data_IF_795631811502
#
_entry.id   IF_795631811502
#
_cell.length_a   1.000
_cell.length_b   1.000
_cell.length_c   1.000
_cell.angle_alpha   90.00
_cell.angle_beta   90.00
_cell.angle_gamma   90.00
#
_symmetry.space_group_name_H-M   'P 1'
#
loop_
_entity.id
_entity.type
_entity.pdbx_description
1 polymer ?
#
# COMPACT_ATOMS: atom_id res chain seq x y z
N UNK A 1 1.13 73.91 -28.03
CA UNK A 1 1.47 72.74 -29.06
C UNK A 1 0.66 71.38 -28.52
N UNK A 2 -0.21 71.13 -29.54
CA UNK A 2 -0.40 69.95 -29.97
C UNK A 2 -1.06 68.52 -29.30
N UNK A 3 -2.56 68.61 -28.75
CA UNK A 3 -3.04 67.31 -29.47
C UNK A 3 -3.32 66.26 -28.82
N UNK A 4 -4.44 65.79 -28.25
CA UNK A 4 -5.70 65.60 -28.60
C UNK A 4 -4.86 64.06 -29.13
N UNK A 5 -5.97 63.02 -29.25
CA UNK A 5 -6.07 61.61 -29.74
C UNK A 5 -5.75 60.31 -28.70
N UNK A 6 -6.49 59.40 -28.25
CA UNK A 6 -8.09 58.90 -29.34
C UNK A 6 -8.88 58.17 -27.74
N UNK A 7 -10.18 58.35 -28.12
CA UNK A 7 -10.80 57.26 -27.08
C UNK A 7 -10.86 56.59 -27.63
N UNK A 8 -11.46 55.05 -27.01
CA UNK A 8 -12.44 54.10 -27.59
C UNK A 8 -11.64 53.07 -27.26
N UNK A 9 -12.43 52.17 -25.81
CA UNK A 9 -13.66 51.19 -26.36
C UNK A 9 -12.62 49.43 -26.59
N UNK A 10 -13.33 48.48 -25.69
CA UNK A 10 -13.98 48.28 -24.85
C UNK A 10 -13.38 46.86 -24.18
N UNK A 11 -13.64 46.57 -22.58
CA UNK A 11 -14.31 45.82 -22.20
C UNK A 11 -13.87 45.43 -20.95
N UNK A 12 -14.61 45.80 -20.03
CA UNK A 12 -13.68 45.47 -18.32
C UNK A 12 -14.26 43.95 -17.96
N UNK A 13 -14.11 43.47 -16.63
CA UNK A 13 -13.35 43.26 -16.31
C UNK A 13 -13.40 41.45 -15.16
N UNK A 14 -12.52 41.15 -14.90
CA UNK A 14 -12.64 40.39 -13.55
C UNK A 14 -11.02 39.36 -13.23
N UNK A 15 -10.65 40.53 -12.13
CA UNK A 15 -9.65 40.25 -10.85
C UNK A 15 -9.69 38.54 -10.94
N UNK A 16 -7.98 38.51 -10.82
CA UNK A 16 -7.64 37.59 -10.35
C UNK A 16 -6.31 37.94 -9.03
N UNK A 17 -6.78 37.26 -7.86
CA UNK A 17 -6.39 38.11 -6.69
C UNK A 17 -5.34 36.68 -6.49
N UNK A 18 -3.80 37.25 -6.64
CA UNK A 18 -3.03 36.23 -5.87
C UNK A 18 -3.65 36.23 -4.16
N UNK A 19 -3.16 35.03 -3.84
CA UNK A 19 -3.00 35.16 -2.20
C UNK A 19 -1.88 34.07 -1.79
N UNK A 20 -1.02 34.82 -1.02
CA UNK A 20 0.33 34.37 -0.35
C UNK A 20 0.56 33.91 1.08
N UNK A 21 1.24 33.19 0.99
CA UNK A 21 1.65 32.53 2.09
C UNK A 21 0.98 32.22 3.79
N UNK A 22 1.17 31.30 4.39
CA UNK A 22 1.22 31.19 5.72
C UNK A 22 2.18 29.73 6.41
N UNK A 23 3.05 30.15 6.96
CA UNK A 23 4.50 29.42 7.68
C UNK A 23 3.56 29.20 9.01
N UNK A 24 3.76 28.12 10.19
CA UNK A 24 3.57 28.00 11.33
C UNK A 24 2.50 27.97 12.29
N UNK A 25 2.88 26.92 13.32
CA UNK A 25 2.31 26.38 14.58
C UNK A 25 0.83 26.14 14.62
N UNK A 26 1.61 24.45 15.22
CA UNK A 26 0.83 23.83 16.14
C UNK A 26 0.29 23.70 16.88
N UNK A 27 -1.23 23.77 17.47
CA UNK A 27 -1.63 24.23 18.56
C UNK A 27 -1.82 23.26 19.49
N UNK A 28 -1.34 22.77 20.66
CA UNK A 28 -1.89 22.31 21.97
C UNK A 28 -3.34 21.29 21.50
N UNK A 29 -3.20 20.24 23.09
CA UNK A 29 -3.43 19.58 23.72
C UNK A 29 -5.38 20.17 23.61
N UNK A 30 -5.79 18.32 22.81
CA UNK A 30 -7.32 18.84 23.25
C UNK A 30 -7.47 18.01 24.79
N UNK A 31 -8.50 19.03 25.42
CA UNK A 31 -9.35 18.45 26.52
C UNK A 31 -10.16 17.77 26.30
N UNK A 32 -10.43 16.77 26.99
CA UNK A 32 -11.29 15.28 27.26
C UNK A 32 -12.84 16.22 27.54
N UNK A 33 -13.92 15.84 26.62
CA UNK A 33 -14.51 16.46 26.86
C UNK A 33 -15.28 15.06 26.83
N UNK A 34 -16.13 14.31 28.06
CA UNK A 34 -16.63 13.54 28.14
C UNK A 34 -17.98 13.67 28.14
N UNK A 35 -18.51 12.51 26.73
CA UNK A 35 -19.81 12.29 26.04
C UNK A 35 -20.40 11.17 26.41
N UNK A 36 -21.04 10.97 27.02
CA UNK A 36 -21.56 9.90 27.83
C UNK A 36 -22.35 9.25 26.74
N UNK A 37 -21.90 7.69 26.29
CA UNK A 37 -22.41 6.82 24.85
C UNK A 37 -23.36 5.81 26.07
N UNK A 38 -24.75 5.76 25.44
CA UNK A 38 -25.71 4.98 25.50
C UNK A 38 -25.31 3.43 24.76
N UNK A 39 -25.80 2.45 25.94
CA UNK A 39 -24.93 1.69 25.32
C UNK A 39 -26.39 1.11 24.07
N UNK A 40 -25.30 0.45 22.72
CA UNK A 40 -25.99 -0.26 21.34
C UNK A 40 -25.17 -0.14 20.85
N UNK A 41 -25.12 -1.56 19.99
CA UNK A 41 -24.58 -2.06 19.01
C UNK A 41 -23.10 -2.49 18.97
N UNK A 42 -22.84 -3.32 18.74
CA UNK A 42 -21.32 -4.49 18.79
C UNK A 42 -20.26 -3.62 17.51
N UNK A 43 -20.01 -2.84 17.64
CA UNK A 43 -18.70 -2.75 16.60
C UNK A 43 -17.91 -4.11 16.99
N UNK A 44 -17.72 -4.62 15.50
CA UNK A 44 -17.62 -6.22 15.49
C UNK A 44 -16.05 -6.06 16.13
N UNK A 45 -15.35 -5.98 16.91
CA UNK A 45 -14.07 -5.98 17.20
C UNK A 45 -13.24 -7.37 17.01
N UNK A 46 -12.51 -7.83 15.81
CA UNK A 46 -11.70 -8.56 15.44
C UNK A 46 -11.05 -9.37 16.43
N UNK A 47 -11.89 -9.87 17.90
CA UNK A 47 -10.93 -10.75 19.11
C UNK A 47 -9.52 -11.36 18.62
N UNK A 48 -8.43 -10.81 18.75
CA UNK A 48 -7.43 -11.72 18.08
C UNK A 48 -7.43 -12.55 19.64
N UNK A 49 -7.44 -14.21 19.05
CA UNK A 49 -7.54 -15.21 19.73
C UNK A 49 -6.17 -15.48 20.21
N UNK A 50 -6.28 -15.34 21.32
CA UNK A 50 -4.84 -15.36 22.76
C UNK A 50 -4.19 -16.37 22.06
N UNK A 51 -3.92 -17.50 21.47
CA UNK A 51 -3.65 -18.83 20.90
C UNK A 51 -2.49 -18.31 19.42
N UNK A 52 -3.38 -17.77 18.81
CA UNK A 52 -2.63 -17.15 17.40
C UNK A 52 -1.71 -16.38 18.20
N UNK A 53 -1.90 -15.46 18.44
CA UNK A 53 -0.77 -14.13 19.49
C UNK A 53 0.19 -15.22 20.11
N UNK A 54 0.53 -16.19 21.13
CA UNK A 54 1.34 -17.13 21.24
C UNK A 54 1.64 -18.20 20.43
N UNK A 55 1.13 -18.11 19.51
CA UNK A 55 1.72 -19.00 18.00
C UNK A 55 2.67 -18.35 17.44
N UNK A 56 2.35 -17.28 17.02
CA UNK A 56 3.09 -16.24 16.53
C UNK A 56 4.71 -15.40 17.57
N UNK A 57 4.38 -15.30 18.68
CA UNK A 57 5.53 -14.89 19.65
C UNK A 57 6.64 -16.62 19.55
N UNK A 58 5.73 -17.68 19.77
CA UNK A 58 6.53 -18.81 19.71
C UNK A 58 7.42 -18.66 18.47
N UNK A 59 7.29 -18.68 17.21
CA UNK A 59 7.54 -18.85 15.96
C UNK A 59 9.10 -17.42 15.85
N UNK A 60 8.72 -16.44 16.14
CA UNK A 60 8.99 -15.03 16.63
C UNK A 60 10.60 -15.62 17.74
N UNK A 61 10.02 -16.51 19.12
CA UNK A 61 10.66 -16.73 19.70
C UNK A 61 12.30 -17.71 18.95
N UNK A 62 11.58 -18.76 18.50
CA UNK A 62 12.59 -19.73 17.39
C UNK A 62 13.66 -19.32 16.89
N UNK A 63 13.22 -18.29 15.86
CA UNK A 63 14.00 -17.13 15.24
C UNK A 63 15.51 -16.67 15.81
N UNK A 64 14.83 -15.50 17.12
CA UNK A 64 16.04 -15.60 17.97
C UNK A 64 16.22 -14.39 17.77
N UNK A 65 15.05 -13.14 17.33
CA UNK A 65 15.39 -12.25 16.76
C UNK A 65 16.42 -11.47 15.29
N UNK A 66 16.20 -12.78 14.62
CA UNK A 66 16.60 -12.65 13.34
C UNK A 66 15.86 -12.29 12.46
N UNK A 67 15.12 -11.28 12.49
CA UNK A 67 14.24 -10.76 11.28
C UNK A 67 14.78 -8.87 11.02
N UNK A 68 14.03 -8.30 10.31
CA UNK A 68 14.10 -6.89 9.68
C UNK A 68 13.85 -6.00 9.79
N UNK A 69 12.95 -6.22 11.30
CA UNK A 69 12.57 -5.25 12.18
C UNK A 69 11.98 -5.56 13.74
N UNK A 70 12.39 -4.79 14.12
CA UNK A 70 12.22 -5.01 15.92
C UNK A 70 10.78 -5.86 15.83
N UNK A 71 10.72 -6.24 17.14
CA UNK A 71 9.37 -7.11 17.42
C UNK A 71 9.63 -6.87 18.73
N UNK A 72 8.07 -7.38 19.38
CA UNK A 72 7.51 -7.61 20.55
C UNK A 72 8.68 -9.20 21.73
N UNK A 73 9.32 -9.44 21.04
CA UNK A 73 9.86 -10.69 21.35
C UNK A 73 11.68 -9.81 21.32
N UNK A 74 11.84 -9.14 20.54
CA UNK A 74 13.64 -8.62 20.46
C UNK A 74 13.45 -7.03 21.22
N UNK A 75 12.67 -6.72 21.04
CA UNK A 75 11.97 -5.26 21.62
C UNK A 75 10.86 -5.04 22.24
N UNK A 76 10.64 -5.73 23.72
CA UNK A 76 9.32 -6.09 24.35
C UNK A 76 9.20 -4.58 25.02
N UNK A 77 9.85 -3.61 25.26
CA UNK A 77 9.95 -2.18 26.07
C UNK A 77 9.59 -1.37 25.09
N UNK A 78 9.53 -1.75 23.34
CA UNK A 78 9.22 -0.79 22.58
C UNK A 78 8.04 -1.28 21.84
N UNK A 79 7.32 -2.57 21.28
CA UNK A 79 6.57 -3.14 21.13
C UNK A 79 5.82 -4.07 22.15
N UNK A 80 4.59 -4.30 21.98
CA UNK A 80 3.80 -5.22 22.63
C UNK A 80 2.99 -6.49 22.43
N UNK A 81 3.05 -7.56 22.73
CA UNK A 81 2.65 -9.00 21.96
C UNK A 81 1.88 -8.96 21.26
N UNK A 82 1.21 -7.96 21.08
CA UNK A 82 -0.06 -8.17 19.61
C UNK A 82 -0.09 -6.88 19.03
N UNK A 83 1.26 -6.01 19.18
CA UNK A 83 1.44 -4.99 18.11
C UNK A 83 2.41 -5.32 17.32
N UNK A 84 2.22 -4.96 16.02
CA UNK A 84 3.18 -5.15 15.14
C UNK A 84 4.24 -3.94 14.75
N UNK A 85 3.72 -2.95 14.98
CA UNK A 85 4.85 -1.41 14.80
C UNK A 85 4.39 -0.67 16.25
N UNK A 86 4.80 0.18 16.82
CA UNK A 86 4.65 0.65 18.37
C UNK A 86 3.43 1.24 18.21
N UNK A 87 2.49 0.57 19.03
CA UNK A 87 0.79 1.72 19.27
C UNK A 87 -0.08 0.77 18.13
N UNK A 88 0.34 -0.12 17.38
CA UNK A 88 -0.48 -0.51 16.50
C UNK A 88 -0.58 -1.98 16.37
N UNK A 89 -1.79 -2.52 16.64
CA UNK A 89 -2.35 -3.76 16.33
C UNK A 89 -2.10 -4.73 15.17
N UNK A 90 -1.91 -5.69 15.07
CA UNK A 90 -1.63 -6.57 13.60
C UNK A 90 -2.84 -6.64 12.90
N UNK A 91 -4.14 -7.10 13.32
CA UNK A 91 -5.48 -6.80 13.91
C UNK A 91 -6.22 -5.89 12.91
N UNK A 92 -5.53 -4.72 13.68
CA UNK A 92 -5.85 -3.19 12.63
C UNK A 92 -5.10 -2.57 11.15
N UNK A 93 -4.02 -3.72 11.28
CA UNK A 93 -3.18 -3.34 9.58
C UNK A 93 -3.83 -4.48 8.77
N UNK A 94 -4.45 -5.55 9.26
CA UNK A 94 -5.67 -6.21 8.23
C UNK A 94 -6.84 -5.83 8.10
N UNK A 95 -7.49 -5.02 8.97
CA UNK A 95 -8.73 -4.51 8.71
C UNK A 95 -8.14 -3.30 8.25
N UNK A 96 -7.24 -2.33 8.16
CA UNK A 96 -7.15 -1.54 7.20
C UNK A 96 -6.99 -1.90 5.81
N UNK A 97 -6.30 -3.31 5.77
CA UNK A 97 -6.60 -3.82 4.18
C UNK A 97 -7.52 -4.54 3.67
N UNK A 98 -8.32 -4.63 4.53
CA UNK A 98 -10.26 -5.33 4.15
C UNK A 98 -10.72 -4.34 3.62
N UNK A 99 -10.72 -3.22 4.24
CA UNK A 99 -11.23 -2.07 4.39
C UNK A 99 -11.30 -1.05 3.28
N UNK A 100 -10.16 -0.62 3.12
CA UNK A 100 -9.59 -0.29 1.77
C UNK A 100 -10.18 -0.53 0.43
N UNK A 101 -10.06 -2.27 0.57
CA UNK A 101 -10.37 -3.34 -0.78
C UNK A 101 -11.95 -2.84 -1.23
N UNK A 102 -12.99 -2.91 -0.16
CA UNK A 102 -13.73 -2.43 0.20
C UNK A 102 -14.43 -1.07 -0.41
N UNK A 103 -13.69 -0.69 0.35
CA UNK A 103 -13.69 1.18 -0.48
C UNK A 103 -13.97 0.89 -1.72
N UNK A 104 -12.78 0.46 -2.40
CA UNK A 104 -11.87 0.58 -4.26
C UNK A 104 -13.41 0.06 -4.59
N UNK A 105 -14.08 -1.30 -4.11
CA UNK A 105 -15.15 -2.12 -4.92
C UNK A 105 -16.29 -0.80 -4.98
N UNK A 106 -16.60 -0.39 -3.75
CA UNK A 106 -17.53 0.88 -3.51
C UNK A 106 -17.39 2.09 -4.33
N UNK A 107 -16.29 2.25 -4.26
CA UNK A 107 -15.96 3.35 -5.33
C UNK A 107 -15.80 3.29 -7.07
N UNK A 108 -15.83 1.86 -7.27
CA UNK A 108 -16.05 1.42 -8.72
C UNK A 108 -17.31 1.27 -9.41
N UNK A 109 -18.35 0.91 -8.23
CA UNK A 109 -19.55 0.28 -8.12
C UNK A 109 -20.27 1.80 -8.46
N UNK A 110 -19.72 2.96 -8.09
CA UNK A 110 -20.45 3.85 -8.18
C UNK A 110 -20.27 4.86 -9.25
N UNK A 111 -20.24 4.29 -10.70
CA UNK A 111 -19.66 4.79 -11.86
C UNK A 111 -21.22 3.45 -12.39
N UNK A 112 -21.35 2.63 -11.93
CA UNK A 112 -22.30 1.67 -13.12
C UNK A 112 -21.94 0.12 -13.20
N UNK A 113 -22.51 0.08 -14.20
CA UNK A 113 -22.09 -1.99 -13.81
C UNK A 113 -20.87 -1.86 -14.84
N UNK A 114 -20.15 -1.04 -15.81
CA UNK A 114 -19.01 -0.86 -16.31
C UNK A 114 -17.64 0.31 -14.86
N UNK A 115 -16.34 -0.51 -14.88
CA UNK A 115 -15.87 0.88 -14.56
C UNK A 115 -14.61 0.62 -15.94
N UNK A 116 -14.24 1.66 -16.28
CA UNK A 116 -12.80 1.66 -17.26
C UNK A 116 -13.30 0.34 -18.51
N UNK A 117 -14.54 1.02 -19.07
CA UNK A 117 -15.30 -0.49 -19.73
C UNK A 117 -14.98 -1.69 -19.73
N UNK A 118 -14.78 -1.95 -18.93
CA UNK A 118 -14.88 -3.62 -18.45
C UNK A 118 -16.04 -3.67 -16.78
N UNK A 119 -16.82 -5.15 -17.29
CA UNK A 119 -17.83 -5.52 -16.45
C UNK A 119 -17.32 -5.98 -15.13
N UNK A 120 -16.14 -6.46 -14.67
CA UNK A 120 -15.24 -6.88 -13.33
C UNK A 120 -15.97 -6.62 -12.14
N UNK A 121 -16.35 -7.10 -11.34
CA UNK A 121 -16.29 -6.96 -9.58
C UNK A 121 -15.17 -6.92 -8.92
N UNK A 122 -14.21 -7.95 -9.17
CA UNK A 122 -13.00 -8.25 -8.98
C UNK A 122 -11.88 -6.95 -8.87
N UNK A 123 -11.46 -6.99 -8.07
CA UNK A 123 -10.25 -5.75 -7.55
C UNK A 123 -8.88 -6.14 -7.41
N UNK A 124 -8.01 -5.55 -7.93
CA UNK A 124 -6.18 -5.74 -7.78
C UNK A 124 -5.61 -4.67 -7.39
N UNK A 125 -5.01 -4.08 -6.51
CA UNK A 125 -4.25 -3.11 -6.23
C UNK A 125 -3.21 -3.98 -5.55
N UNK A 126 -1.90 -3.01 -6.54
CA UNK A 126 -0.53 -3.44 -6.18
C UNK A 126 0.18 -2.38 -5.87
N UNK A 127 1.12 -2.19 -4.70
CA UNK A 127 1.88 -1.07 -4.49
C UNK A 127 3.41 -1.60 -4.02
N UNK A 128 4.53 -0.95 -4.34
CA UNK A 128 6.02 -1.24 -4.07
C UNK A 128 6.29 -0.65 -2.98
N UNK A 129 7.34 -1.26 -1.77
CA UNK A 129 7.81 -0.37 -0.76
C UNK A 129 8.92 0.22 -1.67
N UNK A 130 9.62 1.06 -0.59
CA UNK A 130 10.59 2.03 -0.79
C UNK A 130 12.01 1.13 -0.86
N UNK A 131 13.07 1.31 -2.13
CA UNK A 131 14.31 0.60 -2.71
C UNK A 131 14.98 1.50 -1.32
N UNK A 132 16.58 0.73 -1.18
CA UNK A 132 17.36 1.57 -0.85
C UNK A 132 18.06 2.66 -1.46
N UNK A 133 18.14 4.04 -0.92
CA UNK A 133 18.77 4.84 -1.84
C UNK A 133 20.11 5.64 -1.14
N UNK A 134 21.05 5.47 -2.29
CA UNK A 134 22.55 5.38 -2.16
C UNK A 134 23.16 7.09 -1.74
N UNK A 135 23.56 8.02 -1.26
CA UNK A 135 24.49 8.85 -1.66
C UNK A 135 25.45 9.22 -2.34
N UNK A 136 26.40 7.84 -2.30
CA UNK A 136 27.43 8.17 -3.13
C UNK A 136 27.40 5.88 -3.19
N UNK A 137 28.25 5.59 -4.06
CA UNK A 137 27.75 4.00 -4.47
C UNK A 137 28.51 2.87 -3.59
N UNK A 138 28.64 3.63 -2.53
CA UNK A 138 28.75 2.06 -1.24
C UNK A 138 28.25 3.39 0.41
N UNK A 139 27.71 4.27 0.24
CA UNK A 139 27.36 4.55 1.06
C UNK A 139 25.59 5.34 1.06
N UNK A 140 24.80 4.35 2.17
CA UNK A 140 23.26 4.44 1.88
C UNK A 140 22.98 5.29 3.15
N UNK A 141 21.68 6.31 2.07
CA UNK A 141 21.31 7.00 3.21
C UNK A 141 19.88 6.03 4.22
N UNK A 142 19.73 6.42 5.22
CA UNK A 142 18.99 6.16 6.36
C UNK A 142 17.85 5.43 5.60
N UNK A 143 17.02 4.27 5.59
CA UNK A 143 16.25 3.88 5.08
C UNK A 143 14.72 4.35 5.25
N UNK A 144 13.85 5.07 4.46
CA UNK A 144 12.59 5.24 5.18
C UNK A 144 11.65 4.83 4.05
N UNK A 145 10.45 4.50 4.64
CA UNK A 145 9.18 2.80 3.96
C UNK A 145 8.45 4.04 2.95
N UNK A 146 8.03 3.83 1.98
CA UNK A 146 6.43 4.11 1.31
C UNK A 146 5.43 4.10 2.09
N UNK A 147 5.16 5.57 2.34
CA UNK A 147 4.11 5.46 3.61
C UNK A 147 2.93 5.33 3.26
N UNK A 148 2.15 4.45 1.76
CA UNK A 148 1.27 3.58 2.31
C UNK A 148 1.22 2.28 2.41
N UNK A 149 2.34 1.86 2.25
CA UNK A 149 3.04 0.26 1.82
C UNK A 149 3.19 0.10 3.34
N UNK A 150 4.15 1.20 4.06
CA UNK A 150 3.60 0.94 5.69
C UNK A 150 2.30 1.22 6.44
N UNK A 151 1.60 2.08 6.09
CA UNK A 151 0.44 2.01 6.72
C UNK A 151 -0.34 0.39 6.14
N UNK A 152 -0.21 -0.18 5.37
CA UNK A 152 -0.63 -1.62 4.95
C UNK A 152 -0.31 -2.46 5.10
N UNK A 153 1.43 -2.44 6.06
CA UNK A 153 1.88 -3.62 5.71
C UNK A 153 2.30 -3.63 7.19
N UNK A 154 2.87 -2.34 7.92
CA UNK A 154 3.84 -2.20 9.10
C UNK A 154 5.16 -2.78 8.42
N UNK A 155 5.60 -2.98 7.32
CA UNK A 155 6.69 -3.92 7.33
C UNK A 155 8.00 -2.55 6.80
N UNK A 156 8.98 -2.58 7.32
CA UNK A 156 10.41 -1.89 6.77
C UNK A 156 11.53 -2.32 6.59
N UNK A 157 11.19 -3.09 5.84
CA UNK A 157 11.90 -4.25 5.13
C UNK A 157 12.23 -3.18 3.37
N UNK A 158 13.35 -3.04 2.42
CA UNK A 158 13.16 -2.54 1.34
C UNK A 158 13.01 -3.60 0.08
N UNK A 159 12.15 -3.35 -1.18
CA UNK A 159 12.24 -4.01 -2.34
C UNK A 159 11.40 -5.09 -1.97
N UNK A 160 10.14 -4.67 -1.32
CA UNK A 160 8.85 -5.76 -1.31
C UNK A 160 7.83 -5.34 -1.95
N UNK A 161 6.59 -5.77 -2.38
CA UNK A 161 5.24 -5.85 -2.82
C UNK A 161 4.09 -6.26 -2.10
N UNK A 162 3.92 -5.28 -2.53
CA UNK A 162 2.16 -5.90 -1.83
C UNK A 162 0.84 -5.89 -2.89
N UNK A 163 0.19 -7.37 -2.58
CA UNK A 163 -0.25 -7.61 -3.48
C UNK A 163 -1.64 -7.49 -2.77
N UNK A 164 -3.10 -6.74 -3.09
CA UNK A 164 -4.17 -6.65 -2.49
C UNK A 164 -5.30 -7.70 -3.52
N UNK A 165 -6.00 -8.36 -3.25
CA UNK A 165 -7.35 -8.57 -4.34
C UNK A 165 -8.31 -9.04 -3.12
N UNK A 166 -9.59 -8.44 -4.47
CA UNK A 166 -10.83 -8.71 -3.56
C UNK A 166 -11.86 -9.44 -5.30
N UNK A 167 -12.07 -10.61 -4.60
CA UNK A 167 -12.87 -11.27 -5.48
C UNK A 167 -14.43 -11.10 -5.39
N UNK A 168 -15.21 -12.05 -6.79
CA UNK A 168 -16.71 -11.29 -6.35
C UNK A 168 -17.41 -11.78 -5.92
N UNK A 169 -16.73 -12.72 -4.34
CA UNK A 169 -17.71 -12.98 -3.28
C UNK A 169 -17.17 -11.82 -2.30
N UNK A 170 -16.43 -11.12 -2.70
CA UNK A 170 -15.72 -9.81 -1.61
C UNK A 170 -14.82 -10.67 -0.42
N UNK A 171 -14.05 -11.53 -1.15
CA UNK A 171 -12.82 -12.06 -0.23
C UNK A 171 -11.96 -11.49 -0.67
N UNK A 172 -11.39 -10.20 0.73
CA UNK A 172 -10.08 -9.82 0.66
C UNK A 172 -8.73 -10.69 0.96
N UNK A 173 -7.76 -11.30 -0.15
CA UNK A 173 -6.64 -11.41 -0.03
C UNK A 173 -5.95 -10.26 0.21
N UNK A 174 -4.65 -10.75 0.43
CA UNK A 174 -3.47 -10.02 1.03
C UNK A 174 -2.23 -11.13 0.60
N UNK A 175 -0.88 -10.21 -0.22
CA UNK A 175 0.30 -10.98 -0.42
C UNK A 175 1.16 -10.93 -0.01
N UNK A 176 2.23 -10.71 0.33
CA UNK A 176 3.40 -9.58 0.07
C UNK A 176 4.90 -10.93 -0.22
N UNK A 177 5.47 -10.25 -1.13
CA UNK A 177 6.51 -10.42 -1.99
C UNK A 177 7.88 -9.58 -0.86
N UNK A 178 8.54 -10.47 -1.23
CA UNK A 178 9.97 -9.83 0.18
C UNK A 178 11.03 -10.94 -0.70
N UNK A 179 12.66 -10.03 -0.24
CA UNK A 179 13.75 -10.42 -0.17
C UNK A 179 13.86 -11.98 0.04
N UNK A 180 14.51 -13.14 -0.60
CA UNK A 180 14.62 -14.33 0.72
C UNK A 180 16.14 -13.68 1.19
N UNK A 181 16.22 -14.51 2.73
CA UNK A 181 17.35 -14.31 3.56
C UNK A 181 18.49 -14.57 2.81
N UNK A 182 19.35 -13.75 3.06
CA UNK A 182 20.96 -14.00 2.30
C UNK A 182 21.81 -14.04 3.27
N UNK A 183 22.59 -14.63 3.73
CA UNK A 183 23.72 -14.72 4.61
C UNK A 183 24.87 -14.02 4.59
N UNK A 184 24.97 -13.76 3.02
CA UNK A 184 26.29 -12.83 2.79
C UNK A 184 25.70 -11.60 2.77
N UNK A 185 24.38 -11.20 2.60
CA UNK A 185 24.47 -9.97 2.60
C UNK A 185 23.67 -9.57 3.98
N UNK A 186 23.20 -10.67 4.92
CA UNK A 186 22.90 -9.94 6.11
C UNK A 186 24.12 -9.98 7.12
N UNK A 187 25.32 -10.01 6.62
CA UNK A 187 26.78 -9.75 7.18
C UNK A 187 26.86 -8.24 7.29
N UNK A 188 25.91 -7.98 6.71
CA UNK A 188 26.41 -6.14 6.22
C UNK A 188 24.87 -5.16 6.17
N UNK A 189 23.85 -5.90 5.65
CA UNK A 189 22.44 -5.06 5.96
C UNK A 189 22.09 -5.42 7.49
N UNK A 190 22.20 -6.32 7.90
CA UNK A 190 21.64 -6.32 9.06
C UNK A 190 20.38 -7.90 8.56
N UNK A 191 19.94 -8.77 10.09
CA UNK A 191 18.64 -9.58 9.28
C UNK A 191 17.52 -9.25 8.46
N UNK A 192 17.17 -10.28 7.96
CA UNK A 192 16.21 -10.39 6.78
C UNK A 192 14.73 -11.30 7.46
N UNK A 193 13.50 -11.00 7.73
CA UNK A 193 12.47 -11.35 7.58
C UNK A 193 12.23 -12.67 6.64
N UNK A 194 12.66 -12.29 5.48
CA UNK A 194 12.09 -13.03 4.11
C UNK A 194 10.47 -13.58 4.10
N UNK A 195 10.01 -14.03 3.22
CA UNK A 195 8.55 -14.64 3.14
C UNK A 195 8.39 -15.57 4.02
N UNK A 196 9.08 -16.81 4.23
CA UNK A 196 8.94 -17.95 5.22
C UNK A 196 8.23 -16.97 6.47
N UNK A 197 8.78 -16.15 7.24
CA UNK A 197 8.03 -15.38 8.10
C UNK A 197 7.03 -14.40 7.90
N UNK A 198 6.73 -13.68 7.01
CA UNK A 198 5.64 -12.69 6.56
C UNK A 198 4.57 -13.20 6.53
N UNK A 199 4.03 -14.47 6.57
CA UNK A 199 2.98 -14.47 7.16
C UNK A 199 2.39 -14.47 8.67
N UNK A 200 2.75 -15.23 9.38
CA UNK A 200 2.81 -14.99 10.94
C UNK A 200 2.84 -13.21 11.48
N UNK A 201 4.63 -12.75 10.65
CA UNK A 201 4.46 -11.45 11.33
C UNK A 201 3.74 -10.57 10.49
N UNK A 202 3.28 -10.46 9.93
CA UNK A 202 2.57 -9.36 9.04
C UNK A 202 0.91 -9.43 8.82
N UNK A 203 0.65 -10.76 8.98
CA UNK A 203 -0.89 -11.23 9.04
C UNK A 203 -1.56 -11.22 7.26
N UNK A 204 -0.74 -11.66 6.38
CA UNK A 204 -0.85 -11.49 5.18
C UNK A 204 -1.40 -12.71 4.94
N UNK A 205 -1.83 -13.10 3.95
CA UNK A 205 -2.39 -14.17 3.76
C UNK A 205 -1.60 -15.58 3.21
N UNK A 206 -0.48 -15.11 2.11
CA UNK A 206 0.38 -15.59 1.57
C UNK A 206 1.43 -14.85 1.45
N UNK A 207 2.79 -15.42 1.10
CA UNK A 207 3.78 -14.70 0.69
C UNK A 207 5.04 -15.67 -0.15
N UNK A 208 5.26 -14.42 -1.06
CA UNK A 208 6.06 -15.23 -1.74
C UNK A 208 7.58 -13.95 -1.96
N UNK A 209 9.07 -14.99 -2.67
CA UNK A 209 9.78 -14.38 -3.09
C UNK A 209 9.44 -13.84 -4.10
N UNK A 210 10.45 -12.17 -4.59
CA UNK A 210 10.09 -11.48 -5.66
C UNK A 210 10.08 -11.73 -6.84
N UNK A 211 11.24 -13.13 -7.17
CA UNK A 211 11.46 -13.72 -8.12
C UNK A 211 9.98 -14.34 -8.64
N UNK A 212 8.87 -14.84 -7.81
CA UNK A 212 7.54 -15.47 -8.07
C UNK A 212 6.57 -14.14 -7.95
N UNK A 213 7.26 -12.87 -8.36
CA UNK A 213 6.21 -11.76 -8.60
C UNK A 213 5.50 -11.45 -10.04
N UNK A 214 6.33 -11.39 -11.12
CA UNK A 214 5.46 -11.79 -11.93
C UNK A 214 4.43 -13.12 -12.47
N UNK A 215 4.96 -14.19 -12.24
CA UNK A 215 4.21 -15.36 -12.39
C UNK A 215 3.01 -15.51 -11.75
N UNK A 216 2.47 -14.39 -10.00
CA UNK A 216 1.60 -14.53 -9.08
C UNK A 216 0.50 -13.50 -9.82
N UNK A 217 1.16 -12.46 -10.09
CA UNK A 217 0.62 -11.21 -11.26
C UNK A 217 -0.38 -11.69 -11.97
N UNK A 218 0.02 -12.29 -12.83
CA UNK A 218 0.19 -12.90 -14.22
C UNK A 218 -1.13 -14.30 -13.98
N UNK A 219 -1.29 -14.92 -12.90
CA UNK A 219 -1.80 -15.83 -12.12
C UNK A 219 -3.46 -15.07 -11.99
N UNK A 220 -3.08 -14.70 -10.83
CA UNK A 220 -4.10 -13.71 -10.05
C UNK A 220 -5.11 -12.84 -11.23
N UNK A 221 -4.37 -11.98 -12.10
CA UNK A 221 -4.75 -11.85 -13.21
C UNK A 221 -5.80 -12.23 -14.21
N UNK A 222 -5.36 -13.55 -15.38
CA UNK A 222 -6.21 -14.41 -15.27
C UNK A 222 -7.56 -14.96 -14.62
N UNK A 223 -6.75 -14.99 -13.54
CA UNK A 223 -7.85 -16.20 -12.65
C UNK A 223 -9.55 -15.04 -12.48
N UNK A 224 -8.86 -13.70 -12.29
CA UNK A 224 -9.66 -12.73 -11.97
C UNK A 224 -10.36 -12.15 -12.38
N UNK A 225 -9.70 -11.57 -13.22
CA UNK A 225 -9.93 -10.56 -14.53
C UNK A 225 -10.31 -9.24 -13.94
N UNK A 226 -9.32 -8.80 -12.72
CA UNK A 226 -9.83 -7.46 -12.16
C UNK A 226 -9.29 -6.69 -12.77
N UNK A 227 -10.11 -5.06 -12.28
CA UNK A 227 -9.56 -4.23 -12.53
C UNK A 227 -8.03 -3.76 -11.90
N UNK A 228 -6.82 -3.58 -12.22
CA UNK A 228 -5.59 -2.71 -11.80
C UNK A 228 -5.68 -1.76 -10.91
N UNK A 229 -5.17 -1.57 -9.78
CA UNK A 229 -5.07 -0.14 -8.98
C UNK A 229 -3.14 0.13 -8.97
N UNK A 230 -3.09 0.51 -9.55
CA UNK A 230 -1.25 0.94 -9.27
C UNK A 230 -0.39 2.51 -9.62
N UNK A 231 -0.21 2.71 -8.74
CA UNK A 231 0.25 4.12 -8.64
C UNK A 231 2.14 4.30 -9.78
N UNK A 232 2.05 4.63 -10.53
CA UNK A 232 3.15 4.26 -11.66
C UNK A 232 4.09 5.79 -10.88
N UNK A 233 3.73 6.41 -10.66
CA UNK A 233 4.92 7.64 -10.43
C UNK A 233 5.17 7.77 -9.12
N UNK A 234 4.80 6.94 -7.87
CA UNK A 234 4.68 6.55 -6.70
C UNK A 234 6.10 5.56 -6.60
N UNK A 235 5.98 4.60 -7.73
CA UNK A 235 7.15 3.61 -7.61
C UNK A 235 8.24 3.55 -7.24
N UNK A 236 8.96 3.15 -6.26
CA UNK A 236 10.35 2.80 -6.30
C UNK A 236 11.15 1.64 -6.91
N UNK A 237 10.19 1.10 -7.39
CA UNK A 237 10.30 -0.76 -8.54
C UNK A 237 10.18 -0.46 -9.80
N UNK A 238 11.51 -0.69 -10.29
CA UNK A 238 11.40 -0.16 -11.77
C UNK A 238 10.53 -2.28 -12.53
N UNK A 239 10.92 -3.04 -11.99
CA UNK A 239 10.58 -4.05 -12.26
C UNK A 239 9.31 -4.30 -12.14
N UNK A 240 8.19 -3.33 -11.37
CA UNK A 240 7.68 -4.29 -10.59
C UNK A 240 6.64 -2.74 -11.67
N UNK A 241 6.54 -1.57 -12.38
CA UNK A 241 6.40 -0.70 -13.39
C UNK A 241 5.98 -1.52 -14.75
N UNK A 242 6.89 -2.45 -15.28
CA UNK A 242 7.19 -3.45 -16.39
C UNK A 242 6.29 -4.53 -16.03
N UNK A 243 5.90 -5.34 -14.97
CA UNK A 243 5.63 -6.45 -15.04
C UNK A 243 3.74 -5.91 -14.54
N UNK A 244 3.00 -5.14 -13.92
CA UNK A 244 1.81 -4.35 -14.54
C UNK A 244 2.15 -3.88 -16.21
N UNK A 245 2.46 -3.23 -16.58
CA UNK A 245 2.60 -2.89 -18.08
C UNK A 245 2.85 -3.83 -19.20
N UNK A 246 3.20 -5.62 -18.54
CA UNK A 246 3.41 -6.76 -19.00
C UNK A 246 1.84 -6.95 -19.12
N UNK A 247 1.02 -6.93 -17.76
CA UNK A 247 -0.14 -7.53 -17.26
C UNK A 247 -0.61 -6.64 -18.01
N UNK A 248 -1.05 -5.94 -17.76
CA UNK A 248 -2.30 -4.60 -19.12
C UNK A 248 -1.95 -5.14 -20.27
N UNK A 249 -0.64 -5.22 -21.06
CA UNK A 249 -0.55 -5.47 -22.80
C UNK A 249 -1.36 -7.11 -22.77
N UNK A 250 -1.01 -7.98 -22.08
CA UNK A 250 -1.46 -9.39 -22.01
C UNK A 250 -3.13 -8.89 -21.92
N UNK A 251 -3.86 -8.30 -21.02
CA UNK A 251 -5.49 -8.39 -21.16
C UNK A 251 -6.20 -6.99 -22.06
N UNK A 252 -5.28 -6.65 -22.72
CA UNK A 252 -5.67 -5.70 -23.84
C UNK A 252 -6.26 -6.72 -25.16
N UNK A 253 -8.03 -6.66 -25.17
CA UNK A 253 -8.17 -7.10 -26.51
C UNK A 253 -7.68 -6.89 -27.47
N UNK A 254 -7.20 -7.63 -28.47
CA UNK A 254 -6.30 -8.07 -29.64
C UNK A 254 -7.05 -6.66 -30.59
N UNK A 255 -6.72 -6.09 -31.48
CA UNK A 255 -6.73 -4.62 -31.87
C UNK A 255 -6.96 -5.77 -33.22
N UNK A 256 -8.10 -6.68 -33.70
CA UNK A 256 -7.87 -7.71 -34.62
C UNK A 256 -8.82 -6.73 -35.21
N UNK A 257 -8.61 -6.53 -36.52
CA UNK A 257 -9.28 -6.38 -38.41
C UNK A 257 -9.71 -4.88 -38.05
N UNK A 258 -9.47 -3.78 -38.81
CA UNK A 258 -9.78 -2.95 -39.19
C UNK A 258 -10.52 -3.67 -40.88
N UNK A 259 -11.56 -3.37 -40.83
CA UNK A 259 -11.96 -3.93 -42.49
C UNK A 259 -11.44 -2.81 -43.33
N UNK A 260 -10.34 -3.31 -44.50
CA UNK A 260 -10.22 -2.69 -45.36
C UNK A 260 -11.33 -2.42 -46.09
N UNK A 261 -11.81 -1.29 -46.42
CA UNK A 261 -12.31 -0.46 -46.80
C UNK A 261 -12.44 -0.92 -48.62
N UNK A 262 -12.50 -1.67 -49.47
CA UNK A 262 -12.40 -1.79 -50.79
C UNK A 262 -13.48 -0.70 -51.59
#
# INVERSE_FOLDING_TARGET
>A
MNTLRRLDRLIAPSVRRRAAISTSLWPHRWMSQSTTIAPGSPSSKSTVNAAEVRGVAQILRQQKGNLGQPTSVSHPHLIQPDELVPGVELTEIKERRSQLMQNIRAYARSFGGEFNGHSSTCHMLVLGAASKKYMSGKIPYVFRQNSDFYYLTGCLEPDAVLLLTIDDAQNVQSELFMRPKDPHAELWDGPRTGPELAVPLFGVTEAHPLSQLEAVLAKRAGALKPHIWFDQKSTDLPSLAENIAAIERRSAPSAAARPTLS
#
